data_IF_801811020711
#
_entry.id   IF_801811020711
#
_cell.length_a   1.000
_cell.length_b   1.000
_cell.length_c   1.000
_cell.angle_alpha   90.00
_cell.angle_beta   90.00
_cell.angle_gamma   90.00
#
_symmetry.space_group_name_H-M   'P 1'
#
loop_
_entity.id
_entity.type
_entity.pdbx_description
1 polymer ?
#
# COMPACT_ATOMS: atom_id res chain seq x y z
N UNK A 1 1.63 7.00 -29.94
CA UNK A 1 2.64 8.28 -30.15
C UNK A 1 3.47 7.67 -28.95
N UNK A 2 3.89 6.73 -28.67
CA UNK A 2 4.75 6.61 -27.29
C UNK A 2 6.28 7.84 -27.74
N UNK A 3 6.29 8.26 -26.12
CA UNK A 3 6.61 9.75 -26.04
C UNK A 3 8.49 8.89 -25.64
N UNK A 4 9.36 9.24 -26.84
CA UNK A 4 10.66 8.91 -26.37
C UNK A 4 10.82 9.29 -25.30
N UNK A 5 11.10 8.94 -24.27
CA UNK A 5 11.79 9.02 -22.60
C UNK A 5 12.81 8.37 -22.93
N UNK A 6 14.01 9.25 -21.95
CA UNK A 6 15.22 8.77 -21.84
C UNK A 6 15.16 7.47 -20.64
N UNK A 7 16.24 6.32 -21.08
CA UNK A 7 16.34 5.59 -20.23
C UNK A 7 16.57 5.50 -18.86
N UNK A 8 16.85 6.48 -18.56
CA UNK A 8 17.04 6.74 -16.97
C UNK A 8 15.83 7.35 -16.53
N UNK A 9 14.85 8.15 -17.35
CA UNK A 9 13.79 8.86 -16.61
C UNK A 9 12.98 6.84 -16.46
N UNK A 10 12.85 6.50 -17.75
CA UNK A 10 11.86 4.86 -17.48
C UNK A 10 12.09 4.15 -16.30
N UNK A 11 13.75 3.83 -15.93
CA UNK A 11 13.91 3.23 -14.88
C UNK A 11 13.71 3.59 -13.53
N UNK A 12 13.96 5.28 -13.47
CA UNK A 12 13.66 5.64 -12.35
C UNK A 12 12.07 5.60 -12.09
N UNK A 13 10.96 6.08 -13.13
CA UNK A 13 9.52 5.32 -12.57
C UNK A 13 9.20 4.04 -12.02
N UNK A 14 9.67 3.06 -12.71
CA UNK A 14 9.79 1.65 -12.04
C UNK A 14 10.51 1.85 -10.79
N UNK A 15 11.27 2.29 -10.41
CA UNK A 15 12.13 2.46 -9.14
C UNK A 15 11.26 2.68 -8.23
N UNK A 16 10.48 4.01 -8.43
CA UNK A 16 9.39 4.88 -7.53
C UNK A 16 8.21 4.15 -7.20
N UNK A 17 7.33 3.11 -8.47
CA UNK A 17 6.61 2.67 -8.19
C UNK A 17 7.24 1.27 -7.74
N UNK A 18 8.38 0.44 -7.70
CA UNK A 18 8.48 -0.23 -6.66
C UNK A 18 8.49 -0.35 -5.35
N UNK A 19 9.18 1.13 -5.21
CA UNK A 19 9.41 1.66 -3.60
C UNK A 19 8.14 1.97 -3.46
N UNK A 20 7.13 2.80 -3.44
CA UNK A 20 5.80 2.55 -2.94
C UNK A 20 4.76 1.74 -3.21
N UNK A 21 4.73 0.53 -4.22
CA UNK A 21 4.28 -0.80 -3.75
C UNK A 21 4.66 -1.97 -2.38
N UNK A 22 6.21 -1.29 -2.65
CA UNK A 22 6.92 -2.50 -1.25
C UNK A 22 6.05 -1.53 0.18
N UNK A 23 6.30 -0.28 0.34
CA UNK A 23 5.97 0.83 1.59
C UNK A 23 4.21 -0.04 1.74
N UNK A 24 3.60 0.41 0.63
CA UNK A 24 2.44 -0.76 0.88
C UNK A 24 1.93 -1.97 1.19
N UNK A 25 2.98 -2.44 0.97
CA UNK A 25 2.92 -4.22 1.60
C UNK A 25 3.43 -4.12 3.40
N UNK A 26 4.28 -3.35 3.10
CA UNK A 26 5.06 -3.09 4.33
C UNK A 26 4.35 -3.04 5.28
N UNK A 27 3.40 -2.08 5.15
CA UNK A 27 2.25 -1.14 5.95
C UNK A 27 1.15 -2.32 6.55
N UNK A 28 0.85 -2.78 5.47
CA UNK A 28 -0.47 -4.38 5.22
C UNK A 28 0.21 -5.19 6.39
N UNK A 29 1.71 -6.08 6.18
CA UNK A 29 2.09 -6.76 6.81
C UNK A 29 2.85 -6.69 8.46
N UNK A 30 3.05 -5.13 8.49
CA UNK A 30 3.33 -5.07 9.98
C UNK A 30 2.25 -4.96 10.77
N UNK A 31 1.00 -4.84 10.26
CA UNK A 31 -0.21 -4.87 11.40
C UNK A 31 -0.21 -6.56 11.75
N UNK A 32 0.38 -7.40 10.67
CA UNK A 32 -0.27 -8.63 11.30
C UNK A 32 0.52 -9.10 11.60
N UNK A 33 2.23 -8.73 12.09
CA UNK A 33 3.20 -8.81 13.05
C UNK A 33 3.01 -8.31 14.51
N UNK A 34 2.02 -7.14 14.40
CA UNK A 34 1.64 -5.88 15.57
C UNK A 34 0.24 -6.38 16.39
N UNK A 35 -0.43 -7.61 15.93
CA UNK A 35 -1.88 -8.17 16.59
C UNK A 35 -1.57 -8.53 17.81
N UNK A 36 -0.59 -8.99 18.65
CA UNK A 36 -0.33 -8.77 20.24
C UNK A 36 -0.63 -7.39 20.92
N UNK A 37 0.56 -7.04 20.43
CA UNK A 37 0.33 -5.69 20.83
C UNK A 37 -0.83 -4.88 21.11
N UNK A 38 -0.99 -4.68 19.59
CA UNK A 38 -2.58 -4.13 19.25
C UNK A 38 -3.95 -4.20 20.32
N UNK A 39 -4.07 -6.43 20.50
CA UNK A 39 -4.75 -6.82 21.01
C UNK A 39 -4.18 -5.69 22.54
N UNK A 40 -3.28 -5.84 22.97
CA UNK A 40 -3.11 -5.88 24.50
C UNK A 40 -3.39 -4.17 24.95
N UNK A 41 -3.43 -3.03 23.97
CA UNK A 41 -3.19 -2.12 24.23
C UNK A 41 -4.55 -1.62 23.72
N UNK A 42 -5.10 -1.88 22.86
CA UNK A 42 -7.02 -1.41 22.52
C UNK A 42 -8.08 -2.51 23.58
N UNK A 43 -7.34 -2.65 24.98
CA UNK A 43 -8.50 -3.39 25.96
C UNK A 43 -8.57 -4.37 25.61
N UNK A 44 -7.94 -5.28 24.84
CA UNK A 44 -8.01 -6.48 24.93
C UNK A 44 -8.81 -7.17 23.62
N UNK A 45 -8.62 -6.70 22.79
CA UNK A 45 -9.83 -7.14 21.19
C UNK A 45 -9.64 -8.48 20.69
N UNK A 46 -11.47 -8.84 20.67
CA UNK A 46 -11.30 -10.54 20.17
C UNK A 46 -10.59 -10.72 18.86
N UNK A 47 -10.43 -11.90 18.53
CA UNK A 47 -10.05 -12.33 17.76
C UNK A 47 -10.82 -11.96 15.82
N UNK A 48 -12.51 -11.62 16.45
CA UNK A 48 -13.45 -11.46 15.98
C UNK A 48 -12.70 -10.09 15.28
N UNK A 49 -12.57 -9.16 15.98
CA UNK A 49 -12.04 -7.61 15.91
C UNK A 49 -11.51 -7.71 15.16
N UNK A 50 -10.34 -7.93 15.30
CA UNK A 50 -9.15 -8.22 15.10
C UNK A 50 -9.36 -8.46 13.27
N UNK A 51 -9.55 -9.42 13.14
CA UNK A 51 -10.08 -9.96 11.81
C UNK A 51 -11.16 -9.11 11.16
N UNK A 52 -11.52 -8.35 11.50
CA UNK A 52 -12.66 -6.98 10.77
C UNK A 52 -11.35 -5.73 10.27
N UNK A 53 -10.48 -5.82 11.44
CA UNK A 53 -9.41 -4.77 11.63
C UNK A 53 -8.56 -4.73 9.92
N UNK A 54 -7.76 -5.69 10.52
CA UNK A 54 -6.76 -6.07 9.15
C UNK A 54 -7.83 -6.46 8.00
N UNK A 55 -8.58 -7.64 7.87
CA UNK A 55 -9.13 -8.11 6.66
C UNK A 55 -10.27 -6.91 6.20
N UNK A 56 -11.33 -6.99 6.50
CA UNK A 56 -12.69 -6.83 6.05
C UNK A 56 -12.74 -4.88 5.84
N UNK A 57 -11.95 -4.44 7.11
CA UNK A 57 -11.92 -2.71 7.15
C UNK A 57 -10.89 -2.05 5.46
N UNK A 58 -10.27 -3.37 5.30
CA UNK A 58 -8.89 -2.83 4.40
C UNK A 58 -9.95 -3.29 2.93
N UNK A 59 -9.81 -4.29 3.13
CA UNK A 59 -10.19 -5.32 1.92
C UNK A 59 -11.39 -5.06 1.49
N UNK A 60 -12.51 -4.53 1.90
CA UNK A 60 -13.80 -4.17 1.12
C UNK A 60 -13.96 -2.90 0.41
N UNK A 61 -13.33 -2.05 1.52
CA UNK A 61 -12.99 -0.62 0.72
C UNK A 61 -11.90 -0.77 -0.42
N UNK A 62 -11.01 -1.47 -0.22
CA UNK A 62 -10.16 -1.33 -1.72
C UNK A 62 -10.64 -1.58 -2.66
N UNK A 63 -11.69 -2.82 -2.45
CA UNK A 63 -11.98 -3.80 -3.48
C UNK A 63 -13.19 -2.75 -4.38
N UNK A 64 -13.94 -2.25 -3.53
CA UNK A 64 -14.71 -1.43 -3.76
C UNK A 64 -14.36 0.09 -4.39
N UNK A 65 -13.59 0.28 -3.98
CA UNK A 65 -12.91 1.74 -4.73
C UNK A 65 -11.80 1.79 -5.82
N UNK A 66 -11.50 0.22 -5.92
CA UNK A 66 -10.55 0.71 -6.83
C UNK A 66 -11.15 0.89 -8.26
N UNK A 67 -12.13 0.20 -8.82
CA UNK A 67 -13.19 0.90 -10.17
C UNK A 67 -13.27 1.90 -9.93
N UNK A 68 -14.06 2.91 -9.29
CA UNK A 68 -13.65 4.29 -9.48
C UNK A 68 -12.89 5.13 -9.22
N UNK A 69 -11.32 4.89 -8.38
CA UNK A 69 -10.10 5.14 -8.86
C UNK A 69 -9.22 4.96 -10.08
N UNK A 70 -10.05 3.57 -10.90
CA UNK A 70 -9.44 3.44 -11.93
C UNK A 70 -9.82 4.49 -12.93
N UNK A 71 -11.10 3.98 -13.10
CA UNK A 71 -11.64 5.58 -13.88
C UNK A 71 -10.97 7.02 -13.69
N UNK A 72 -10.95 7.64 -12.08
CA UNK A 72 -10.41 8.80 -12.23
C UNK A 72 -8.80 8.47 -13.07
N UNK A 73 -7.72 7.81 -12.41
CA UNK A 73 -6.76 7.54 -13.02
C UNK A 73 -6.96 7.87 -14.30
N UNK A 74 -7.89 7.17 -15.44
CA UNK A 74 -7.66 7.44 -16.57
C UNK A 74 -8.28 8.76 -17.13
N UNK A 75 -8.70 9.75 -16.36
CA UNK A 75 -9.16 10.86 -16.75
C UNK A 75 -8.31 12.37 -16.26
N UNK A 76 -7.61 11.89 -15.53
CA UNK A 76 -6.67 12.61 -14.86
C UNK A 76 -5.16 12.48 -14.97
N UNK A 77 -3.85 13.11 -14.48
CA UNK A 77 -2.36 12.86 -14.47
C UNK A 77 -2.35 11.75 -13.97
N UNK A 78 -2.51 10.33 -14.24
CA UNK A 78 -1.45 9.32 -13.12
C UNK A 78 -0.77 9.51 -12.10
N UNK A 79 -0.01 10.08 -12.62
CA UNK A 79 1.07 11.07 -11.68
C UNK A 79 0.53 11.50 -10.56
N UNK A 80 -0.50 12.34 -10.39
CA UNK A 80 -1.47 13.02 -9.64
C UNK A 80 -1.92 12.02 -8.90
N UNK A 81 -2.37 11.17 -9.37
CA UNK A 81 -3.84 10.25 -8.51
C UNK A 81 -2.79 9.51 -7.93
N UNK A 82 -1.32 9.26 -8.05
CA UNK A 82 -0.34 8.07 -7.59
C UNK A 82 -0.12 8.47 -5.92
N UNK A 83 0.19 9.81 -6.49
CA UNK A 83 0.69 10.80 -5.56
C UNK A 83 0.09 10.84 -4.33
N UNK A 84 -1.14 11.50 -4.54
CA UNK A 84 -2.61 12.08 -3.58
C UNK A 84 -3.13 10.62 -3.15
N UNK A 85 -2.78 9.26 -3.96
CA UNK A 85 -2.80 8.17 -2.83
C UNK A 85 -2.04 7.79 -1.97
N UNK A 86 -0.48 8.33 -2.23
CA UNK A 86 0.54 7.78 -1.36
C UNK A 86 0.46 8.71 -0.27
N UNK A 87 0.13 9.81 -0.32
CA UNK A 87 -0.38 10.86 0.42
C UNK A 87 -1.37 10.32 1.81
N UNK A 88 -2.67 10.09 0.65
CA UNK A 88 -3.60 9.69 1.72
C UNK A 88 -3.21 8.81 2.65
N UNK A 89 -3.51 7.27 1.83
CA UNK A 89 -2.74 5.88 3.01
C UNK A 89 -1.52 6.39 3.60
N UNK A 90 -0.59 7.24 3.58
CA UNK A 90 0.27 8.24 4.85
C UNK A 90 -0.21 8.46 6.05
N UNK A 91 -0.95 9.29 5.59
CA UNK A 91 -1.69 10.33 6.57
C UNK A 91 -2.66 9.15 7.62
N UNK A 92 -3.80 8.15 6.67
CA UNK A 92 -4.42 7.09 7.57
C UNK A 92 -3.70 6.37 8.37
N UNK A 93 -2.00 5.55 7.60
CA UNK A 93 -1.28 5.09 8.39
C UNK A 93 -0.75 5.73 9.79
N UNK A 94 -0.29 7.18 9.42
CA UNK A 94 0.02 7.77 10.94
C UNK A 94 -1.04 7.47 11.89
N UNK A 95 -2.35 8.24 11.53
CA UNK A 95 -3.22 8.35 12.47
C UNK A 95 -4.41 6.78 13.05
N UNK A 96 -3.44 5.60 12.08
CA UNK A 96 -3.45 4.38 12.82
C UNK A 96 -2.56 4.49 13.63
N UNK A 97 -1.61 4.70 13.72
CA UNK A 97 -0.47 4.67 14.66
C UNK A 97 -0.83 5.72 16.14
N UNK A 98 -2.04 6.24 15.78
CA UNK A 98 -1.90 7.18 16.68
C UNK A 98 -3.18 6.21 17.38
N UNK A 99 -3.92 5.39 17.38
CA UNK A 99 -5.40 5.06 17.13
C UNK A 99 -5.25 4.06 19.10
N UNK A 100 -6.56 4.82 19.30
CA UNK A 100 -7.12 4.65 21.05
C UNK A 100 -8.28 3.29 21.23
N UNK A 101 -8.44 3.23 19.97
CA UNK A 101 -10.05 2.70 20.23
C UNK A 101 -9.80 1.50 18.78
N UNK A 102 -10.62 1.16 19.16
CA UNK A 102 -10.96 -0.27 17.55
C UNK A 102 -11.42 0.49 16.64
N UNK A 103 -12.82 1.69 16.50
CA UNK A 103 -13.16 2.13 15.83
C UNK A 103 -12.21 3.70 15.11
N UNK A 104 -11.25 3.84 15.35
CA UNK A 104 -10.71 4.74 15.44
C UNK A 104 -9.77 4.10 14.03
N UNK A 105 -9.16 3.12 14.39
CA UNK A 105 -8.31 1.80 13.97
C UNK A 105 -8.60 1.32 12.81
N UNK A 106 -9.93 0.74 12.49
CA UNK A 106 -10.95 0.62 11.83
C UNK A 106 -10.86 1.51 10.66
N UNK A 107 -11.22 2.62 11.17
CA UNK A 107 -11.68 3.89 10.04
C UNK A 107 -10.34 4.29 9.41
N UNK A 108 -9.31 4.11 10.53
CA UNK A 108 -7.58 4.53 9.48
C UNK A 108 -7.43 3.76 8.56
N UNK A 109 -7.93 2.03 8.75
CA UNK A 109 -7.68 1.20 8.29
C UNK A 109 -8.66 1.36 6.67
N UNK A 110 -9.75 1.69 6.95
CA UNK A 110 -10.60 2.21 5.49
C UNK A 110 -10.04 2.88 4.59
N UNK A 111 -9.75 4.05 5.50
CA UNK A 111 -9.04 4.99 4.68
C UNK A 111 -7.81 4.74 4.29
N UNK A 112 -6.76 3.58 4.38
CA UNK A 112 -5.13 3.35 4.11
C UNK A 112 -6.30 2.49 2.65
N UNK A 113 -7.07 1.52 2.46
CA UNK A 113 -7.94 1.00 1.62
C UNK A 113 -8.16 2.01 0.41
N UNK A 114 -8.48 3.03 1.03
CA UNK A 114 -8.91 3.73 0.31
C UNK A 114 -7.58 4.59 -0.95
N UNK A 115 -6.84 5.01 -0.09
CA UNK A 115 -5.49 5.47 -0.45
C UNK A 115 -4.83 4.62 -1.57
N UNK A 116 -4.64 3.00 -1.15
CA UNK A 116 -3.52 2.18 -1.94
C UNK A 116 -4.59 1.75 -2.93
N UNK A 117 -5.86 1.83 -2.94
CA UNK A 117 -6.41 1.52 -4.07
C UNK A 117 -6.36 2.15 -5.40
N UNK A 118 -5.91 3.44 -5.41
CA UNK A 118 -5.77 4.66 -6.42
C UNK A 118 -4.12 3.82 -7.23
N UNK A 119 -3.53 3.34 -6.30
CA UNK A 119 -2.20 3.32 -7.29
C UNK A 119 -2.02 2.43 -7.62
N UNK A 120 -2.58 0.98 -7.65
CA UNK A 120 -2.54 -0.42 -8.72
C UNK A 120 -2.68 -0.20 -10.06
N UNK A 121 -4.04 0.15 -10.17
CA UNK A 121 -4.54 0.39 -11.77
C UNK A 121 -3.43 1.69 -12.40
N UNK A 122 -3.37 2.45 -11.54
CA UNK A 122 -2.80 4.07 -12.07
C UNK A 122 -1.18 3.78 -12.70
N UNK A 123 -0.67 2.85 -11.74
CA UNK A 123 0.62 2.11 -11.96
C UNK A 123 0.87 1.36 -12.89
N UNK A 124 -0.21 0.45 -13.73
CA UNK A 124 0.51 -0.35 -14.54
C UNK A 124 0.16 0.34 -15.67
N UNK A 125 -1.27 1.10 -15.29
CA UNK A 125 -1.54 2.12 -16.72
C UNK A 125 -0.43 3.00 -17.20
N UNK A 126 0.58 3.74 -16.22
CA UNK A 126 1.38 4.39 -16.11
C UNK A 126 2.68 4.01 -17.06
N UNK A 127 2.98 2.19 -16.68
CA UNK A 127 3.75 1.92 -17.31
C UNK A 127 3.73 1.26 -18.43
N UNK A 128 2.67 1.03 -18.99
CA UNK A 128 2.07 0.53 -20.28
C UNK A 128 2.28 1.80 -21.42
N UNK A 129 2.13 3.10 -20.61
CA UNK A 129 2.24 4.25 -21.17
C UNK A 129 3.73 4.83 -21.91
N UNK A 130 4.76 3.98 -20.75
CA UNK A 130 5.92 4.48 -20.57
C UNK A 130 6.86 3.28 -21.37
N UNK A 131 6.58 1.95 -21.17
CA UNK A 131 7.19 1.08 -22.39
C UNK A 131 6.94 0.47 -23.33
N UNK A 132 7.89 -0.13 -24.31
CA UNK A 132 6.86 -0.70 -25.42
C UNK A 132 6.82 -1.80 -25.38
N UNK A 133 5.99 -2.59 -25.78
CA UNK A 133 5.60 -4.23 -26.07
C UNK A 133 6.75 -5.35 -25.34
N UNK A 134 8.19 -5.20 -25.51
CA UNK A 134 8.99 -5.72 -25.39
C UNK A 134 9.32 -6.07 -23.98
N UNK A 135 9.62 -4.30 -23.52
CA UNK A 135 10.42 -3.92 -22.20
C UNK A 135 9.43 -4.17 -21.26
N UNK A 136 7.80 -3.98 -21.36
CA UNK A 136 6.46 -3.90 -20.46
C UNK A 136 6.67 -5.34 -19.38
N UNK A 137 6.55 -6.36 -19.89
CA UNK A 137 6.89 -7.35 -19.10
C UNK A 137 7.77 -7.31 -18.06
N UNK A 138 9.08 -6.89 -18.38
CA UNK A 138 10.41 -6.71 -17.40
C UNK A 138 9.84 -5.71 -16.63
N UNK A 139 9.52 -4.24 -16.50
CA UNK A 139 8.98 -3.58 -15.79
C UNK A 139 8.32 -3.73 -14.86
N UNK A 140 6.81 -4.58 -15.31
CA UNK A 140 5.85 -5.35 -14.66
C UNK A 140 6.53 -5.97 -13.62
N UNK A 141 7.20 -7.06 -14.01
CA UNK A 141 8.03 -8.16 -12.75
C UNK A 141 8.86 -7.44 -12.12
N UNK A 142 9.61 -6.24 -12.18
CA UNK A 142 10.15 -5.80 -11.04
C UNK A 142 9.28 -5.14 -9.92
N UNK A 143 8.18 -4.67 -10.43
CA UNK A 143 7.01 -3.67 -9.91
C UNK A 143 6.49 -5.05 -8.78
N UNK A 144 6.53 -6.35 -9.88
CA UNK A 144 5.84 -7.42 -9.17
C UNK A 144 6.14 -8.03 -8.22
N UNK A 145 7.75 -8.01 -8.02
CA UNK A 145 8.38 -8.38 -6.56
C UNK A 145 8.34 -7.71 -5.32
N UNK A 146 7.61 -6.64 -5.40
CA UNK A 146 7.49 -5.80 -4.33
C UNK A 146 6.68 -6.44 -3.37
N UNK A 147 5.47 -7.19 -3.19
CA UNK A 147 4.74 -7.63 -2.30
C UNK A 147 5.61 -8.71 -1.51
N UNK A 148 6.72 -9.39 -2.45
CA UNK A 148 8.06 -10.41 -1.56
C UNK A 148 8.61 -9.82 -0.85
N UNK A 149 9.68 -8.96 -1.37
CA UNK A 149 10.44 -7.31 -0.97
C UNK A 149 9.82 -6.76 0.41
N UNK A 150 8.65 -6.28 0.37
CA UNK A 150 7.53 -5.73 1.78
C UNK A 150 7.07 -7.08 2.69
N UNK A 151 7.06 -7.83 2.23
CA UNK A 151 6.72 -8.68 2.98
C UNK A 151 7.67 -9.19 3.88
N UNK A 152 8.72 -9.76 3.32
CA UNK A 152 10.24 -10.05 3.61
C UNK A 152 11.08 -8.91 4.66
N UNK A 153 10.81 -7.73 4.33
CA UNK A 153 11.24 -6.64 5.01
C UNK A 153 10.32 -6.05 6.26
N UNK A 154 9.16 -6.73 6.14
CA UNK A 154 7.84 -5.83 7.28
C UNK A 154 8.21 -7.48 8.40
N UNK A 155 8.48 -8.35 8.15
CA UNK A 155 9.04 -9.73 8.97
C UNK A 155 10.13 -9.44 9.20
N UNK A 156 11.70 -9.52 8.70
CA UNK A 156 12.82 -9.03 9.48
C UNK A 156 12.78 -7.91 10.14
N UNK A 157 11.98 -6.45 9.74
CA UNK A 157 12.41 -5.76 10.76
C UNK A 157 11.24 -5.81 11.86
N UNK A 158 9.91 -6.20 11.63
CA UNK A 158 8.87 -6.21 12.56
C UNK A 158 9.18 -6.77 14.22
N UNK A 159 9.96 -7.82 13.65
CA UNK A 159 9.71 -9.22 15.12
C UNK A 159 10.91 -8.29 15.71
N UNK A 160 12.20 -7.90 15.57
CA UNK A 160 13.10 -7.19 16.48
C UNK A 160 12.65 -5.79 16.89
N UNK A 161 11.76 -5.35 15.90
CA UNK A 161 11.11 -3.86 16.40
C UNK A 161 10.41 -4.17 17.88
N UNK A 162 9.58 -4.91 17.86
CA UNK A 162 8.64 -5.17 18.74
C UNK A 162 8.87 -6.03 19.98
N UNK A 163 10.01 -6.79 20.34
CA UNK A 163 10.78 -7.21 21.17
C UNK A 163 11.85 -6.33 21.62
N UNK A 164 12.12 -5.24 21.06
CA UNK A 164 12.91 -3.99 21.54
C UNK A 164 11.67 -2.98 22.15
N UNK A 165 10.54 -2.98 21.30
CA UNK A 165 9.62 -1.99 22.16
C UNK A 165 8.98 -2.82 23.22
N UNK A 166 9.15 -4.17 23.55
CA UNK A 166 8.27 -4.96 24.85
C UNK A 166 9.43 -5.09 26.24
N UNK A 167 10.74 -4.74 25.61
CA UNK A 167 11.74 -5.11 26.43
C UNK A 167 12.16 -4.22 27.74
#
# INVERSE_FOLDING_TARGET
IVKSYSNWTLWYVVFLLTVAATLSFIDRQILNVMIGPIKRDLGGLSDTEISLIIGLAFSAVYSLTTLPLARIADRYSRRNVIAAGIFSWSLMTAMAGMANSFWQLFTARMGVGIGEASSGPASTSMLADYFDEHRLPFAYGIVASAPFIGTGLANIVGGPLIDYLEA
#
